data_IF_431901058907
#
_entry.id   IF_431901058907
#
_cell.length_a   1.000
_cell.length_b   1.000
_cell.length_c   1.000
_cell.angle_alpha   90.00
_cell.angle_beta   90.00
_cell.angle_gamma   90.00
#
_symmetry.space_group_name_H-M   'P 1'
#
loop_
_entity.id
_entity.type
_entity.pdbx_description
1 polymer ?
#
# COMPACT_ATOMS: atom_id res chain seq x y z
N UNK A 1 1.84 16.51 13.51
CA UNK A 1 1.10 15.79 15.01
C UNK A 1 2.05 14.76 16.17
N UNK A 2 1.79 15.45 17.08
CA UNK A 2 2.10 14.93 17.92
C UNK A 2 0.92 13.86 18.90
N UNK A 3 1.05 12.84 18.13
CA UNK A 3 1.30 10.73 18.78
C UNK A 3 1.30 11.05 20.26
N UNK A 4 0.50 11.09 21.02
CA UNK A 4 0.67 11.56 22.35
C UNK A 4 0.65 9.82 23.02
N UNK A 5 0.17 8.78 21.61
CA UNK A 5 0.07 7.18 22.05
C UNK A 5 0.26 6.36 20.77
N UNK A 6 1.01 5.39 20.83
CA UNK A 6 1.17 4.37 19.65
C UNK A 6 -0.24 3.89 18.87
N UNK A 7 -0.38 4.59 17.76
CA UNK A 7 -1.45 4.02 16.83
C UNK A 7 -1.97 2.43 17.63
N UNK A 8 -3.20 2.23 17.88
CA UNK A 8 -3.73 0.79 17.48
C UNK A 8 -4.43 0.52 16.78
N UNK A 9 -4.06 -0.30 16.10
CA UNK A 9 -4.95 -1.07 14.72
C UNK A 9 -4.87 -2.42 14.70
N UNK A 10 -5.65 -3.15 13.63
CA UNK A 10 -5.82 -4.67 13.03
C UNK A 10 -4.85 -3.87 11.38
N UNK A 11 -3.92 -5.09 11.46
CA UNK A 11 -2.87 -5.13 10.21
C UNK A 11 -2.93 -6.63 9.68
N UNK A 12 -3.80 -6.97 8.65
CA UNK A 12 -3.96 -7.94 7.60
C UNK A 12 -3.35 -8.95 7.51
N UNK A 13 -1.96 -8.54 7.64
CA UNK A 13 -1.00 -9.65 7.38
C UNK A 13 -0.58 -10.89 8.59
N UNK A 14 -0.56 -10.48 9.84
CA UNK A 14 -0.72 -11.71 10.77
C UNK A 14 -1.47 -12.87 10.31
N UNK A 15 -3.00 -12.65 10.27
CA UNK A 15 -3.68 -13.19 10.40
C UNK A 15 -4.06 -13.83 8.93
N UNK A 16 -3.86 -13.33 8.13
CA UNK A 16 -3.86 -13.76 6.18
C UNK A 16 -3.24 -13.56 5.55
N UNK A 17 -2.31 -12.81 6.12
CA UNK A 17 -1.31 -12.66 5.36
C UNK A 17 -1.54 -11.82 3.28
N UNK A 18 -0.81 -12.35 2.44
CA UNK A 18 -1.39 -11.84 0.97
C UNK A 18 -2.88 -12.14 0.69
N UNK A 19 -3.46 -13.13 1.31
CA UNK A 19 -4.80 -13.75 0.90
C UNK A 19 -5.76 -12.82 1.41
N UNK A 20 -5.65 -11.58 1.75
CA UNK A 20 -6.77 -10.70 2.71
C UNK A 20 -7.96 -10.38 1.33
N UNK A 21 -9.01 -10.27 1.50
CA UNK A 21 -10.50 -9.85 0.60
C UNK A 21 -10.73 -8.60 0.88
N UNK A 22 -11.73 -7.84 0.95
CA UNK A 22 -12.28 -6.94 0.90
C UNK A 22 -13.54 -7.49 2.20
N UNK A 23 -14.07 -8.47 1.62
CA UNK A 23 -14.69 -9.13 2.64
C UNK A 23 -14.46 -9.14 4.52
N UNK A 24 -12.88 -9.81 4.02
CA UNK A 24 -12.22 -10.04 5.35
C UNK A 24 -11.98 -8.49 6.25
N UNK A 25 -11.61 -8.05 5.13
CA UNK A 25 -11.43 -6.12 5.82
C UNK A 25 -12.62 -5.62 6.70
N UNK A 26 -13.75 -5.55 5.63
CA UNK A 26 -15.25 -4.99 6.11
C UNK A 26 -15.54 -5.93 7.52
N UNK A 27 -15.34 -7.23 7.69
CA UNK A 27 -15.50 -7.82 8.87
C UNK A 27 -14.84 -7.69 10.05
N UNK A 28 -13.87 -7.44 9.74
CA UNK A 28 -12.52 -7.05 10.84
C UNK A 28 -12.77 -5.50 11.35
N UNK A 29 -13.35 -4.66 10.47
CA UNK A 29 -13.56 -3.42 10.32
C UNK A 29 -14.86 -3.05 11.34
N UNK A 30 -16.08 -4.41 11.25
CA UNK A 30 -17.25 -4.13 12.10
C UNK A 30 -16.92 -4.31 13.45
N UNK A 31 -16.27 -5.85 13.29
CA UNK A 31 -15.90 -5.86 14.77
C UNK A 31 -15.10 -5.59 15.77
N UNK A 32 -14.15 -4.63 14.87
CA UNK A 32 -13.01 -3.50 15.49
C UNK A 32 -14.12 -2.11 16.36
N UNK A 33 -15.23 -1.56 15.49
CA UNK A 33 -15.91 -0.78 15.31
C UNK A 33 -16.96 -0.99 16.85
N UNK A 34 -17.50 -2.46 17.09
CA UNK A 34 -18.28 -2.80 17.84
C UNK A 34 -17.26 -3.06 19.55
N UNK A 35 -16.32 -3.70 19.28
CA UNK A 35 -15.86 -4.15 20.53
C UNK A 35 -14.25 -3.23 20.65
N UNK A 36 -14.01 -2.75 19.96
CA UNK A 36 -12.44 -2.43 20.28
C UNK A 36 -12.45 -0.68 20.43
N UNK A 37 -12.88 -0.02 19.31
CA UNK A 37 -13.29 1.61 19.04
C UNK A 37 -12.69 2.07 20.59
N UNK A 38 -13.73 1.43 21.56
CA UNK A 38 -13.86 2.44 22.64
C UNK A 38 -13.00 2.05 23.43
N UNK A 39 -11.90 1.35 23.14
CA UNK A 39 -10.57 1.22 23.92
C UNK A 39 -9.18 1.95 23.38
N UNK A 40 -9.54 2.61 22.27
CA UNK A 40 -8.53 2.87 21.39
C UNK A 40 -8.22 2.66 19.53
N UNK A 41 -8.57 1.52 19.57
CA UNK A 41 -8.40 0.69 18.34
C UNK A 41 -9.12 1.48 17.17
N UNK A 42 -7.94 2.35 16.60
CA UNK A 42 -8.65 3.01 15.04
C UNK A 42 -8.50 2.61 13.79
N UNK A 43 -6.96 1.90 13.98
CA UNK A 43 -6.95 1.50 12.59
C UNK A 43 -6.86 0.22 11.57
N UNK A 44 -7.64 0.24 10.52
CA UNK A 44 -7.72 -0.83 9.66
C UNK A 44 -6.54 -0.75 8.45
N UNK A 45 -5.74 -1.47 8.85
CA UNK A 45 -4.77 -1.40 7.35
C UNK A 45 -4.39 -2.79 6.74
N UNK A 46 -4.88 -2.39 5.14
CA UNK A 46 -4.73 -3.29 4.28
C UNK A 46 -3.04 -3.73 4.03
N UNK A 47 -2.42 -4.67 4.79
CA UNK A 47 -0.97 -4.99 4.09
C UNK A 47 -0.55 -5.23 2.57
N UNK A 48 0.58 -5.64 2.54
CA UNK A 48 1.49 -5.77 0.93
C UNK A 48 0.78 -6.48 -0.10
N UNK A 49 0.80 -6.93 -1.04
CA UNK A 49 0.17 -7.81 -2.03
C UNK A 49 -0.84 -7.34 -2.66
N UNK A 50 -1.77 -6.10 -2.31
CA UNK A 50 -3.55 -6.52 -2.78
C UNK A 50 -3.19 -5.72 -3.99
N UNK A 51 -2.22 -5.37 -4.65
CA UNK A 51 -2.62 -5.34 -5.95
C UNK A 51 -2.12 -6.53 -6.65
N UNK A 52 -1.97 -7.76 -6.31
CA UNK A 52 -1.63 -9.73 -6.97
C UNK A 52 -3.04 -10.22 -6.69
N UNK A 53 -3.27 -10.67 -8.23
CA UNK A 53 -4.59 -10.93 -8.27
C UNK A 53 -4.69 -12.88 -7.80
N UNK A 54 -3.25 -13.07 -7.60
CA UNK A 54 -3.46 -14.54 -7.06
C UNK A 54 -2.30 -14.56 -5.44
N UNK A 55 -2.02 -13.53 -5.68
CA UNK A 55 -1.54 -13.95 -3.80
C UNK A 55 -2.33 -14.24 -3.26
N UNK A 56 -1.71 -15.48 -2.21
CA UNK A 56 -2.05 -16.72 -1.64
C UNK A 56 -1.05 -16.46 0.31
N UNK A 57 -1.83 -16.95 0.89
CA UNK A 57 -1.44 -16.72 2.05
C UNK A 57 -0.50 -16.17 2.61
N UNK A 58 0.95 -16.46 3.39
CA UNK A 58 2.25 -15.15 3.33
C UNK A 58 3.31 -15.97 2.60
N UNK A 59 3.25 -16.24 1.28
CA UNK A 59 3.75 -16.36 0.63
C UNK A 59 3.93 -15.38 -0.53
N UNK A 60 5.56 -14.82 -0.77
CA UNK A 60 5.68 -13.93 -2.06
C UNK A 60 5.66 -14.48 -3.30
N UNK A 61 5.25 -14.21 -4.34
CA UNK A 61 5.39 -14.41 -5.61
C UNK A 61 6.27 -14.03 -6.12
N UNK A 62 7.64 -14.18 -6.57
CA UNK A 62 8.43 -13.63 -7.30
C UNK A 62 8.26 -13.30 -8.89
N UNK A 63 7.98 -12.28 -9.13
CA UNK A 63 7.32 -11.93 -10.57
C UNK A 63 6.20 -11.96 -11.11
N UNK A 64 5.82 -12.13 -9.66
CA UNK A 64 4.09 -11.79 -10.26
C UNK A 64 3.77 -10.66 -10.95
N UNK A 65 2.35 -10.94 -11.88
CA UNK A 65 1.95 -10.16 -12.53
C UNK A 65 0.63 -8.92 -11.55
N UNK A 66 1.30 -7.95 -11.42
CA UNK A 66 0.19 -6.83 -10.32
C UNK A 66 -0.63 -5.87 -11.11
N UNK A 67 -1.56 -5.90 -10.56
CA UNK A 67 -2.73 -5.07 -11.22
C UNK A 67 -2.33 -3.47 -10.96
N UNK A 68 -1.53 -2.84 -11.83
CA UNK A 68 -1.29 -1.53 -12.25
C UNK A 68 -2.00 -0.59 -13.43
N UNK A 69 -2.01 0.82 -13.00
CA UNK A 69 -2.51 1.46 -14.30
C UNK A 69 -1.70 1.85 -15.61
N UNK A 70 -1.82 3.04 -16.60
CA UNK A 70 -1.20 3.31 -16.87
C UNK A 70 0.17 3.94 -17.11
N UNK A 71 -0.03 4.39 -15.64
CA UNK A 71 1.52 5.50 -14.62
C UNK A 71 1.93 4.33 -14.33
N UNK A 72 2.36 3.31 -13.84
CA UNK A 72 2.29 2.40 -12.98
C UNK A 72 2.22 2.36 -11.52
N UNK A 73 0.99 3.31 -10.90
CA UNK A 73 0.92 3.22 -9.95
C UNK A 73 -0.26 1.68 -9.92
N UNK A 74 -0.16 0.96 -8.57
CA UNK A 74 -0.54 0.19 -8.14
C UNK A 74 -2.33 0.18 -8.12
N UNK A 75 -3.31 -0.74 -8.24
CA UNK A 75 -4.42 -0.41 -8.51
C UNK A 75 -4.65 -1.90 -7.31
N UNK A 76 -5.75 -1.83 -6.71
CA UNK A 76 -6.15 -3.35 -6.17
C UNK A 76 -6.52 -4.39 -7.31
N UNK A 77 -6.49 -5.48 -6.75
CA UNK A 77 -6.78 -6.59 -7.31
C UNK A 77 -8.42 -6.83 -7.47
N UNK A 78 -9.33 -6.49 -8.78
CA UNK A 78 -10.68 -6.46 -8.61
C UNK A 78 -11.21 -7.86 -7.78
N UNK A 79 -10.78 -9.06 -8.66
CA UNK A 79 -11.25 -9.90 -7.89
C UNK A 79 -11.16 -10.08 -6.25
N UNK A 80 -10.04 -9.66 -5.56
CA UNK A 80 -10.29 -9.73 -3.88
C UNK A 80 -10.69 -8.58 -3.71
N UNK A 81 -10.63 -7.59 -4.24
CA UNK A 81 -11.51 -6.05 -3.74
C UNK A 81 -12.74 -5.75 -4.72
N UNK A 82 -13.31 -5.81 -4.92
CA UNK A 82 -14.69 -5.74 -6.01
C UNK A 82 -14.86 -4.53 -6.12
N UNK A 83 -14.82 -3.94 -4.76
CA UNK A 83 -15.77 -2.64 -5.05
C UNK A 83 -14.77 -1.51 -5.90
N UNK A 84 -13.47 -1.89 -6.09
CA UNK A 84 -12.43 -1.36 -6.37
C UNK A 84 -12.40 -1.19 -8.25
N UNK A 85 -13.66 -1.77 -8.59
CA UNK A 85 -13.73 -1.77 -10.26
C UNK A 85 -13.79 -0.51 -10.54
N UNK A 86 -13.89 -0.15 -11.94
CA UNK A 86 -14.06 1.33 -12.54
C UNK A 86 -12.81 2.23 -12.38
N UNK A 87 -12.08 1.46 -11.53
CA UNK A 87 -10.63 2.55 -11.07
C UNK A 87 -11.04 3.59 -10.19
N UNK A 88 -11.95 3.09 -9.00
CA UNK A 88 -12.57 3.42 -8.25
C UNK A 88 -11.28 3.20 -6.95
N UNK A 89 -9.90 2.43 -7.22
CA UNK A 89 -9.20 2.06 -6.12
C UNK A 89 -9.61 1.79 -4.84
N UNK A 90 -8.85 2.18 -3.71
CA UNK A 90 -9.64 1.72 -2.36
C UNK A 90 -11.12 2.93 -1.87
N UNK A 91 -11.17 3.96 -2.58
CA UNK A 91 -12.20 4.57 -1.86
C UNK A 91 -13.51 3.88 -1.52
N UNK A 92 -14.39 3.19 -1.92
CA UNK A 92 -15.30 2.49 -1.68
C UNK A 92 -15.08 1.92 -0.29
N UNK A 93 -13.94 0.88 0.05
CA UNK A 93 -13.81 0.79 1.36
C UNK A 93 -13.65 1.40 1.92
N UNK A 94 -13.22 2.23 2.27
CA UNK A 94 -11.83 3.17 2.97
C UNK A 94 -13.64 3.78 3.64
N UNK A 95 -14.09 4.16 2.27
CA UNK A 95 -15.45 5.34 2.75
C UNK A 95 -16.01 4.48 3.84
N UNK A 96 -16.05 2.55 3.79
CA UNK A 96 -16.96 2.04 4.79
C UNK A 96 -16.22 2.20 5.91
N UNK A 97 -15.24 1.77 6.23
CA UNK A 97 -14.39 1.81 7.55
C UNK A 97 -14.59 3.16 7.80
N UNK A 98 -14.61 4.50 7.07
CA UNK A 98 -14.39 5.59 7.63
C UNK A 98 -16.04 5.97 8.45
N UNK A 99 -17.08 5.22 8.01
CA UNK A 99 -18.40 5.18 7.77
C UNK A 99 -18.52 4.43 9.47
N UNK A 100 -17.65 3.69 9.94
CA UNK A 100 -17.20 3.17 11.66
C UNK A 100 -16.82 4.07 12.70
N UNK A 101 -16.16 4.91 11.81
CA UNK A 101 -15.75 6.05 12.48
C UNK A 101 -14.38 5.65 12.64
N UNK A 102 -13.48 4.48 12.38
CA UNK A 102 -12.32 4.07 11.84
C UNK A 102 -11.46 4.63 10.93
N UNK A 103 -10.30 4.15 10.91
CA UNK A 103 -9.21 5.25 10.16
C UNK A 103 -8.89 4.01 8.80
N UNK A 104 -8.77 3.86 8.11
CA UNK A 104 -8.06 3.12 6.96
C UNK A 104 -6.88 3.28 6.38
N UNK A 105 -5.89 2.71 6.42
CA UNK A 105 -4.65 2.69 5.93
C UNK A 105 -4.49 1.64 4.62
N UNK A 106 -3.39 1.62 4.12
CA UNK A 106 -2.30 0.64 3.34
C UNK A 106 -0.73 0.73 3.32
N UNK A 107 -0.47 -0.73 3.26
CA UNK A 107 1.00 -0.83 3.10
C UNK A 107 1.23 -0.71 1.94
N UNK A 108 2.62 -0.02 1.64
CA UNK A 108 3.15 -0.07 0.32
C UNK A 108 4.44 -0.35 0.51
N UNK A 109 5.04 -0.98 -0.43
CA UNK A 109 6.52 -1.61 -0.61
C UNK A 109 7.20 -0.15 -1.37
N UNK A 110 8.25 -0.19 -0.73
CA UNK A 110 9.18 0.76 -1.17
C UNK A 110 9.84 0.83 -2.77
N UNK A 111 9.99 1.60 -3.35
CA UNK A 111 10.64 1.47 -4.75
C UNK A 111 9.53 1.65 -5.64
N UNK A 112 10.10 1.14 -6.81
CA UNK A 112 9.34 1.25 -8.13
C UNK A 112 8.84 -0.61 -8.51
N UNK A 113 7.77 -0.96 -8.62
CA UNK A 113 7.27 -2.21 -8.94
C UNK A 113 8.23 -2.95 -10.44
N UNK A 114 8.84 -3.82 -9.87
CA UNK A 114 9.39 -4.88 -11.11
C UNK A 114 8.87 -4.92 -12.43
N UNK A 115 7.77 -5.17 -12.66
CA UNK A 115 6.85 -4.93 -13.13
C UNK A 115 7.01 -4.06 -14.26
N UNK A 116 6.87 -2.38 -13.54
CA UNK A 116 6.33 -1.05 -14.50
C UNK A 116 7.97 -0.87 -14.69
N UNK A 117 9.71 -1.38 -14.35
CA UNK A 117 10.61 -1.09 -14.82
C UNK A 117 10.85 -2.07 -16.03
N UNK A 118 10.31 -3.37 -16.09
CA UNK A 118 10.66 -4.13 -17.08
C UNK A 118 9.47 -3.96 -18.21
N UNK A 119 8.81 -3.32 -18.37
CA UNK A 119 7.20 -3.14 -19.09
C UNK A 119 7.49 -1.03 -19.53
N UNK A 120 8.69 -0.81 -18.62
CA UNK A 120 8.91 0.19 -19.47
C UNK A 120 8.15 1.08 -19.41
N UNK A 121 7.01 1.19 -18.70
CA UNK A 121 5.38 2.19 -18.28
C UNK A 121 5.68 3.70 -17.83
N UNK A 122 5.27 4.36 -17.91
CA UNK A 122 5.71 5.90 -17.81
C UNK A 122 5.14 5.79 -16.50
N UNK A 123 5.76 7.19 -15.46
CA UNK A 123 5.85 7.43 -14.51
C UNK A 123 5.28 8.74 -14.36
N UNK A 124 3.82 9.02 -13.75
CA UNK A 124 2.80 10.45 -13.81
C UNK A 124 4.04 11.38 -13.54
N UNK A 125 3.65 12.40 -14.37
CA UNK A 125 4.62 13.58 -13.94
C UNK A 125 6.02 13.86 -13.91
N UNK A 126 6.29 12.97 -15.08
CA UNK A 126 7.52 12.98 -16.00
C UNK A 126 7.67 12.26 -17.25
N UNK A 127 8.02 12.91 -17.95
CA UNK A 127 8.56 12.69 -19.59
C UNK A 127 9.51 11.94 -19.95
N UNK A 128 9.64 10.94 -18.93
CA UNK A 128 11.04 10.17 -19.12
C UNK A 128 10.56 8.60 -18.48
N UNK A 129 10.88 7.34 -19.09
CA UNK A 129 10.42 5.79 -18.88
C UNK A 129 11.33 5.64 -17.65
N UNK A 130 10.96 4.48 -16.88
CA UNK A 130 11.74 4.32 -15.86
C UNK A 130 13.20 3.70 -15.98
N UNK A 131 13.29 3.52 -17.51
CA UNK A 131 14.84 3.00 -18.00
C UNK A 131 16.02 4.12 -17.59
N UNK A 132 15.62 5.10 -17.31
CA UNK A 132 16.38 6.01 -17.55
C UNK A 132 16.76 6.66 -16.02
N UNK A 133 15.78 5.75 -15.17
CA UNK A 133 16.11 6.18 -13.58
C UNK A 133 18.00 5.15 -13.73
N UNK A 134 18.78 6.06 -12.75
CA UNK A 134 19.84 5.52 -12.79
C UNK A 134 20.13 4.11 -11.98
N UNK A 135 20.64 2.86 -13.24
CA UNK A 135 20.69 1.41 -12.70
C UNK A 135 22.15 1.60 -11.36
N UNK A 136 21.23 1.33 -10.45
CA UNK A 136 21.65 0.61 -9.47
C UNK A 136 20.18 0.21 -8.69
N UNK A 137 19.99 -1.62 -9.03
CA UNK A 137 19.07 -2.46 -8.92
C UNK A 137 19.76 -2.98 -7.40
N UNK A 138 19.34 -2.33 -6.60
CA UNK A 138 19.18 -2.87 -5.12
C UNK A 138 18.06 -3.68 -4.97
N UNK A 139 17.90 -5.35 -5.01
CA UNK A 139 16.95 -6.15 -4.65
C UNK A 139 16.99 -5.84 -2.90
N UNK A 140 15.38 -5.53 -2.57
CA UNK A 140 15.02 -5.73 -1.11
C UNK A 140 15.15 -7.13 -0.81
N UNK A 141 16.26 -7.16 -0.14
CA UNK A 141 16.39 -8.99 0.71
C UNK A 141 15.33 -9.50 0.72
N UNK A 142 14.51 -10.61 0.48
CA UNK A 142 13.40 -11.07 0.76
C UNK A 142 12.14 -10.68 0.50
N UNK A 143 11.60 -9.55 -0.65
CA UNK A 143 10.43 -9.11 -1.33
C UNK A 143 11.11 -8.62 -3.26
N UNK A 144 11.02 -9.71 -3.82
CA UNK A 144 11.14 -9.37 -4.83
C UNK A 144 10.53 -8.94 -5.75
N UNK A 145 9.52 -7.88 -5.34
CA UNK A 145 8.06 -6.95 -6.20
C UNK A 145 8.70 -5.33 -6.39
N UNK A 146 9.53 -5.03 -5.74
CA UNK A 146 10.20 -3.82 -6.07
C UNK A 146 11.58 -3.51 -6.38
N UNK A 147 11.86 -2.73 -7.39
CA UNK A 147 13.25 -2.32 -7.49
C UNK A 147 13.48 -1.03 -7.05
N UNK A 148 14.95 -0.72 -6.23
CA UNK A 148 15.22 0.87 -5.01
C UNK A 148 16.15 1.09 -5.81
N UNK A 149 16.18 2.65 -6.49
CA UNK A 149 17.22 3.18 -7.07
C UNK A 149 18.09 3.73 -5.68
N UNK A 150 19.69 2.90 -6.07
CA UNK A 150 20.48 3.36 -4.42
C UNK A 150 21.23 4.47 -4.55
N UNK A 151 21.13 5.52 -6.04
CA UNK A 151 21.52 7.00 -6.07
C UNK A 151 20.52 8.17 -5.60
N UNK A 152 19.27 7.47 -5.23
CA UNK A 152 18.89 8.82 -4.35
C UNK A 152 18.70 8.95 -3.22
N UNK A 153 19.25 10.08 -2.18
CA UNK A 153 18.89 10.10 -1.13
C UNK A 153 17.96 9.80 -0.28
N UNK A 154 16.67 9.89 -0.97
CA UNK A 154 15.15 10.10 -0.90
C UNK A 154 14.65 9.18 -2.34
N UNK A 155 13.59 8.83 -2.39
CA UNK A 155 12.39 8.50 -3.05
C UNK A 155 11.96 9.83 -3.60
N UNK A 156 12.03 9.70 -4.72
CA UNK A 156 11.77 11.57 -5.03
C UNK A 156 10.23 11.81 -4.70
N UNK A 157 9.73 12.65 -3.88
CA UNK A 157 8.48 12.73 -3.29
C UNK A 157 7.60 13.00 -4.51
N UNK A 158 7.51 12.97 -5.54
CA UNK A 158 6.16 12.58 -6.92
C UNK A 158 6.33 11.33 -7.22
N UNK A 159 7.74 10.62 -7.03
CA UNK A 159 7.17 8.73 -7.16
C UNK A 159 6.19 8.52 -6.04
N UNK A 160 6.52 8.57 -4.81
CA UNK A 160 5.60 8.46 -3.51
C UNK A 160 4.49 9.15 -3.86
N UNK A 161 4.12 10.62 -4.47
CA UNK A 161 3.21 10.71 -4.50
C UNK A 161 2.52 10.78 -5.51
N UNK A 162 2.93 10.17 -7.08
CA UNK A 162 2.37 9.62 -7.50
C UNK A 162 1.95 8.41 -7.76
N UNK A 163 2.77 7.06 -6.79
CA UNK A 163 1.81 6.20 -5.93
C UNK A 163 0.16 6.70 -5.40
N UNK A 164 0.55 7.36 -4.05
CA UNK A 164 -0.02 7.80 -3.42
C UNK A 164 -1.47 9.09 -4.02
N UNK A 165 -1.48 9.43 -5.13
CA UNK A 165 -2.24 10.03 -5.44
C UNK A 165 -3.81 9.94 -5.79
N UNK A 166 -3.71 8.14 -5.47
CA UNK A 166 -5.04 7.47 -5.28
C UNK A 166 -5.57 7.12 -4.11
N UNK A 167 -5.16 7.76 -2.97
CA UNK A 167 -5.50 7.61 -1.89
C UNK A 167 -6.26 8.68 -1.04
N UNK A 168 -7.70 8.89 -0.85
CA UNK A 168 -8.70 9.36 -0.76
C UNK A 168 -8.10 10.27 0.30
N UNK A 169 -8.54 11.75 0.62
CA UNK A 169 -8.29 12.30 1.90
C UNK A 169 -8.91 11.50 3.20
N UNK A 170 -7.42 11.36 4.28
CA UNK A 170 -8.11 10.91 5.49
C UNK A 170 -7.25 9.38 5.17
N UNK A 171 -6.64 8.50 4.31
CA UNK A 171 -5.88 7.79 4.45
C UNK A 171 -4.90 7.37 4.93
N UNK A 172 -4.44 6.54 5.89
CA UNK A 172 -2.89 6.45 5.95
C UNK A 172 -2.38 5.30 5.58
N UNK A 173 -1.05 5.87 5.04
CA UNK A 173 -0.08 5.06 4.19
C UNK A 173 1.46 4.54 5.33
N UNK A 174 1.16 3.43 5.36
CA UNK A 174 1.84 2.45 6.14
C UNK A 174 3.62 2.42 5.10
N UNK A 175 4.39 2.69 4.74
CA UNK A 175 5.93 2.82 4.20
C UNK A 175 6.36 1.98 4.95
N UNK A 176 7.09 0.70 4.85
CA UNK A 176 8.22 0.15 5.45
C UNK A 176 9.36 0.43 5.08
N UNK A 177 9.71 1.10 6.21
CA UNK A 177 11.56 0.92 5.98
C UNK A 177 11.80 0.25 6.45
N UNK A 178 12.48 -0.90 6.59
CA UNK A 178 12.89 -1.88 7.11
C UNK A 178 14.23 -1.38 6.90
N UNK A 179 15.30 -0.63 7.13
CA UNK A 179 16.67 -0.35 7.84
C UNK A 179 16.65 0.07 9.15
N UNK A 180 17.15 -0.60 10.20
CA UNK A 180 17.32 -0.34 11.23
C UNK A 180 18.08 1.19 11.59
N UNK A 181 17.48 1.56 12.36
CA UNK A 181 17.41 3.26 12.70
C UNK A 181 16.98 4.05 12.28
N UNK A 182 16.10 4.08 11.66
CA UNK A 182 14.95 5.29 11.51
C UNK A 182 13.77 5.37 11.57
N UNK A 183 13.15 5.82 12.30
CA UNK A 183 11.72 6.13 12.86
C UNK A 183 10.37 6.56 11.75
N UNK A 184 9.15 5.59 12.34
CA UNK A 184 8.33 5.61 11.09
C UNK A 184 7.40 6.68 10.80
N UNK A 185 7.41 7.08 9.94
CA UNK A 185 7.28 8.59 9.43
C UNK A 185 5.57 8.18 9.05
N UNK A 186 4.45 8.25 9.70
CA UNK A 186 3.25 8.65 9.74
C UNK A 186 2.84 10.10 9.04
N UNK A 187 2.18 9.93 8.27
CA UNK A 187 1.85 10.94 7.27
C UNK A 187 0.02 11.06 6.51
N UNK A 188 -0.58 11.78 7.76
CA UNK A 188 -1.81 12.18 7.43
C UNK A 188 -2.24 13.28 6.28
N UNK A 189 -2.79 13.14 5.49
CA UNK A 189 -2.88 13.71 4.44
C UNK A 189 -4.38 14.14 4.80
N UNK A 190 -4.29 15.61 4.96
CA UNK A 190 -5.36 16.76 5.43
C UNK A 190 -6.03 17.02 4.07
#
# INVERSE_FOLDING_TARGET
MNLQTAPMGWNSWDCYGAAVTEDIVRDNAAFMAEHLKQYGWEYITVDIQWAEPTAQNHEYHPFTELCMDEYSRLIPAVNRFPSSADGKGFAPLAEYVHSLGLKFGIHIMRGIPRQAVHQNTPIKGRNRPPDRLPRQTASVTGIQICTVSTRMPMVPKHITTACLSFTLPGALILSSAMTSQESFLMRSLS
#
